data_IF_742146299437
#
_entry.id   IF_742146299437
#
_cell.length_a   1.000
_cell.length_b   1.000
_cell.length_c   1.000
_cell.angle_alpha   90.00
_cell.angle_beta   90.00
_cell.angle_gamma   90.00
#
_symmetry.space_group_name_H-M   'P 1'
#
loop_
_entity.id
_entity.type
_entity.pdbx_description
1 polymer ?
#
# COMPACT_ATOMS: atom_id res chain seq x y z
N UNK A 1 2.01 -3.67 -12.33
CA UNK A 1 1.76 -4.31 -11.95
C UNK A 1 2.91 -5.15 -10.99
N UNK A 2 3.59 -4.53 -10.99
CA UNK A 2 4.73 -5.43 -10.08
C UNK A 2 5.50 -4.53 -8.32
N UNK A 3 5.01 -3.52 -8.05
CA UNK A 3 5.59 -3.35 -6.85
C UNK A 3 4.93 -3.76 -5.90
N UNK A 4 3.84 -4.20 -5.78
CA UNK A 4 2.59 -4.24 -4.77
C UNK A 4 2.94 -5.52 -4.05
N UNK A 5 3.42 -6.50 -4.96
CA UNK A 5 3.57 -7.81 -4.29
C UNK A 5 5.27 -8.11 -4.00
N UNK A 6 6.24 -7.09 -4.41
CA UNK A 6 7.90 -7.03 -4.05
C UNK A 6 7.84 -6.17 -2.96
N UNK A 7 7.20 -5.59 -1.95
CA UNK A 7 6.79 -4.96 -0.81
C UNK A 7 6.50 -5.73 -0.05
N UNK A 8 5.28 -6.08 0.08
CA UNK A 8 4.89 -7.13 0.82
C UNK A 8 5.42 -8.77 1.50
N UNK A 9 5.88 -8.96 0.36
CA UNK A 9 7.42 -10.10 0.23
C UNK A 9 8.99 -9.23 1.29
N UNK A 10 9.08 -8.19 0.81
CA UNK A 10 10.16 -7.61 1.10
C UNK A 10 9.93 -7.11 2.92
N UNK A 11 9.06 -7.10 3.25
CA UNK A 11 8.18 -6.42 4.60
C UNK A 11 8.06 -7.69 5.18
N UNK A 12 8.18 -8.73 4.94
CA UNK A 12 8.32 -10.36 5.67
C UNK A 12 9.10 -10.69 5.83
N UNK A 13 10.41 -10.79 4.60
CA UNK A 13 11.61 -10.80 4.78
C UNK A 13 12.10 -9.72 5.77
N UNK A 14 12.11 -8.37 5.75
CA UNK A 14 12.95 -7.72 6.68
C UNK A 14 12.51 -8.41 8.13
N UNK A 15 11.11 -8.29 8.26
CA UNK A 15 10.38 -8.38 9.85
C UNK A 15 10.98 -10.36 10.06
N UNK A 16 11.27 -11.30 9.41
CA UNK A 16 11.79 -12.20 9.79
C UNK A 16 13.03 -12.43 10.47
N UNK A 17 13.95 -11.51 9.23
CA UNK A 17 15.00 -11.33 9.54
C UNK A 17 15.51 -10.34 10.86
N UNK A 18 14.99 -9.73 11.20
CA UNK A 18 14.74 -8.96 12.40
C UNK A 18 14.89 -9.40 13.43
N UNK A 19 13.44 -10.31 13.86
CA UNK A 19 13.51 -11.26 14.76
C UNK A 19 14.44 -12.71 14.81
N UNK A 20 14.97 -13.00 13.85
CA UNK A 20 16.03 -13.91 13.93
C UNK A 20 17.62 -13.21 14.05
N UNK A 21 17.70 -12.26 13.94
CA UNK A 21 19.00 -11.65 14.30
C UNK A 21 19.26 -10.75 15.96
N UNK A 22 17.53 -10.46 16.12
CA UNK A 22 17.15 -9.53 17.18
C UNK A 22 17.44 -8.37 17.04
N UNK A 23 17.21 -7.44 15.89
CA UNK A 23 17.28 -6.41 15.08
C UNK A 23 15.91 -5.80 15.38
N UNK A 24 15.89 -4.82 16.01
CA UNK A 24 14.32 -4.10 16.26
C UNK A 24 14.01 -3.31 15.11
N UNK A 25 15.17 -2.89 14.78
CA UNK A 25 14.90 -2.03 13.62
C UNK A 25 14.03 -2.75 12.18
N UNK A 26 15.12 -3.51 11.98
CA UNK A 26 14.85 -4.88 10.55
C UNK A 26 13.10 -4.86 10.95
N UNK A 27 12.68 -5.44 12.02
CA UNK A 27 11.25 -5.84 12.92
C UNK A 27 10.43 -4.58 12.20
N UNK A 28 10.83 -4.06 12.64
CA UNK A 28 9.94 -2.20 12.49
C UNK A 28 9.63 -1.42 10.89
N UNK A 29 10.67 -1.83 10.58
CA UNK A 29 10.78 -1.73 9.03
C UNK A 29 9.80 -2.31 8.68
N UNK A 30 9.66 -3.68 8.54
CA UNK A 30 8.56 -4.73 7.96
C UNK A 30 7.09 -4.49 8.23
N UNK A 31 6.98 -4.31 9.81
CA UNK A 31 5.99 -3.81 9.68
C UNK A 31 5.00 -2.32 9.28
N UNK A 32 5.78 -1.51 9.74
CA UNK A 32 5.81 0.27 8.86
C UNK A 32 5.29 0.30 7.57
N UNK A 33 6.35 -0.84 6.70
CA UNK A 33 5.96 -1.12 5.60
C UNK A 33 4.72 -1.95 5.08
N UNK A 34 4.01 -2.71 5.71
CA UNK A 34 3.08 -3.65 5.58
C UNK A 34 1.91 -2.34 6.16
N UNK A 35 2.08 -1.63 7.11
CA UNK A 35 1.03 -0.86 7.44
C UNK A 35 0.76 0.10 6.62
N UNK A 36 2.11 1.06 5.88
CA UNK A 36 2.07 1.77 4.53
C UNK A 36 1.34 1.31 3.44
N UNK A 37 1.93 0.46 2.95
CA UNK A 37 1.34 -0.75 2.18
C UNK A 37 -0.50 -0.70 1.93
N UNK A 38 -1.07 -1.00 3.53
CA UNK A 38 -2.35 -1.64 3.52
C UNK A 38 -3.19 0.03 3.45
N UNK A 39 -2.28 1.19 3.82
CA UNK A 39 -3.33 2.18 4.35
C UNK A 39 -3.15 3.14 2.52
N UNK A 40 -2.10 2.99 2.02
CA UNK A 40 -1.92 2.70 0.32
C UNK A 40 -3.15 2.93 -0.52
N UNK A 41 -3.05 1.00 -0.37
CA UNK A 41 -4.02 0.39 -0.96
C UNK A 41 -5.40 0.72 -1.25
N UNK A 42 -5.72 1.14 0.47
CA UNK A 42 -7.26 1.54 0.92
C UNK A 42 -7.66 2.88 0.37
N UNK A 43 -6.52 4.10 0.04
CA UNK A 43 -7.02 5.29 -0.01
C UNK A 43 -6.87 5.43 -1.70
N UNK A 44 -5.55 4.75 -2.24
CA UNK A 44 -5.67 4.19 -4.04
C UNK A 44 -7.62 4.23 -4.36
N UNK A 45 -7.73 2.71 -3.41
CA UNK A 45 -8.95 2.22 -3.88
C UNK A 45 -10.28 3.45 -3.97
N UNK A 46 -9.52 4.12 -2.40
CA UNK A 46 -10.76 5.44 -2.13
C UNK A 46 -10.90 6.56 -3.55
N UNK A 47 -9.94 6.86 -3.45
CA UNK A 47 -9.48 7.67 -4.86
C UNK A 47 -10.08 7.53 -6.32
N UNK A 48 -9.83 5.97 -6.18
CA UNK A 48 -10.12 5.62 -7.56
C UNK A 48 -11.80 5.57 -8.13
N UNK A 49 -12.54 5.20 -6.76
CA UNK A 49 -14.37 5.22 -6.71
C UNK A 49 -14.89 6.52 -6.81
N UNK A 50 -13.87 8.28 -6.37
CA UNK A 50 -14.14 9.15 -5.96
C UNK A 50 -13.49 9.65 -7.59
N UNK A 51 -12.48 9.17 -8.27
CA UNK A 51 -12.07 9.73 -9.83
C UNK A 51 -13.13 9.58 -10.56
N UNK A 52 -13.94 8.17 -10.74
CA UNK A 52 -14.78 7.36 -11.04
C UNK A 52 -16.09 8.39 -11.23
N UNK A 53 -16.67 8.36 -10.03
CA UNK A 53 -17.91 9.17 -9.82
C UNK A 53 -17.46 10.42 -10.15
N UNK A 54 -16.86 11.23 -10.08
CA UNK A 54 -16.84 12.70 -10.83
C UNK A 54 -16.66 12.59 -12.21
N UNK A 55 -15.60 11.84 -12.83
CA UNK A 55 -15.57 11.79 -14.33
C UNK A 55 -17.14 11.30 -14.92
N UNK A 56 -17.83 10.37 -14.44
CA UNK A 56 -19.06 9.97 -14.61
C UNK A 56 -20.19 11.42 -15.03
N UNK A 57 -19.89 12.24 -13.57
CA UNK A 57 -20.03 13.59 -12.94
C UNK A 57 -20.14 15.09 -14.37
N UNK A 58 -18.46 14.71 -14.59
CA UNK A 58 -18.26 15.59 -15.70
C UNK A 58 -18.27 15.33 -17.18
N UNK A 59 -18.46 14.32 -17.15
CA UNK A 59 -19.56 13.45 -18.53
C UNK A 59 -20.25 13.97 -18.70
N UNK A 60 -21.52 13.46 -17.93
CA UNK A 60 -22.84 13.92 -17.88
C UNK A 60 -23.30 15.87 -18.17
N UNK A 61 -22.24 16.73 -17.38
CA UNK A 61 -22.03 17.89 -17.53
C UNK A 61 -21.88 18.37 -18.76
N UNK A 62 -20.69 17.62 -18.98
CA UNK A 62 -20.07 18.54 -20.60
C UNK A 62 -20.64 17.77 -21.80
N UNK A 63 -21.56 16.93 -21.91
CA UNK A 63 -22.84 16.68 -22.92
C UNK A 63 -23.95 17.30 -22.89
#
# INVERSE_FOLDING_TARGET
>A
MSDSKSDDIKGRVKEAAGVLTGDEDLEREGKVDQAGASVKKTAEKAKDKVEDAVDAVKDKLNK
#
